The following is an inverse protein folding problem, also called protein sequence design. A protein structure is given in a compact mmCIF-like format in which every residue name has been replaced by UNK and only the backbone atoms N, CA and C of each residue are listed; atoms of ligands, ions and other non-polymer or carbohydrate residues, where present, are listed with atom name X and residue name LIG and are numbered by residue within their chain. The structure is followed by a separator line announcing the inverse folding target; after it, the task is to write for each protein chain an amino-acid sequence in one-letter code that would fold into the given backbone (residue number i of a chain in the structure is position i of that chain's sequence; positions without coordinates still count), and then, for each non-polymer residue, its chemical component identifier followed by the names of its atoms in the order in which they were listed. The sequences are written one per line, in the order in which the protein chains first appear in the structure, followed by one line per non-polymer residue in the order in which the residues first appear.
data_IF_674190077800
#
_entry.id   IF_674190077800
#
_cell.length_a   1.000
_cell.length_b   1.000
_cell.length_c   1.000
_cell.angle_alpha   90.00
_cell.angle_beta   90.00
_cell.angle_gamma   90.00
#
_symmetry.space_group_name_H-M   'P 1'
#
loop_
_entity.id
_entity.type
_entity.pdbx_description
1 polymer ?
#
# COMPACT_ATOMS: atom_id res chain seq x y z
N UNK A 1 4.18 -4.87 16.04
CA UNK A 1 3.56 -5.05 14.73
C UNK A 1 4.18 -5.57 13.54
N UNK A 2 3.96 -6.93 13.18
CA UNK A 2 4.67 -7.48 11.90
C UNK A 2 4.49 -7.10 10.39
N UNK A 3 4.86 -5.43 10.29
CA UNK A 3 4.74 -4.94 9.06
C UNK A 3 6.45 -5.35 8.08
N UNK A 4 6.26 -5.82 6.99
CA UNK A 4 7.61 -6.42 6.00
C UNK A 4 7.75 -4.95 5.10
N UNK A 5 8.73 -5.48 4.13
CA UNK A 5 9.19 -4.45 3.29
C UNK A 5 8.46 -5.35 1.92
N UNK A 6 8.03 -5.09 0.79
CA UNK A 6 7.24 -5.58 -0.16
C UNK A 6 8.00 -5.50 -1.50
N UNK A 7 7.82 -6.51 -2.79
CA UNK A 7 8.13 -6.17 -4.05
C UNK A 7 6.59 -5.06 -4.28
N UNK A 8 6.83 -4.02 -4.82
CA UNK A 8 6.13 -2.90 -5.60
C UNK A 8 5.72 -3.46 -7.05
N UNK A 9 4.61 -3.15 -7.12
CA UNK A 9 4.18 -2.43 -8.49
C UNK A 9 4.19 -1.47 -8.80
N UNK A 10 4.88 -0.82 -9.77
CA UNK A 10 4.60 0.56 -9.48
C UNK A 10 5.10 1.95 -11.49
N UNK A 11 4.68 3.17 -11.68
CA UNK A 11 4.85 3.92 -12.40
C UNK A 11 6.85 3.79 -12.76
N UNK A 12 7.23 3.91 -13.96
CA UNK A 12 8.73 4.06 -14.10
C UNK A 12 8.75 5.25 -13.70
N UNK A 13 10.03 5.74 -12.97
CA UNK A 13 10.28 6.52 -12.38
C UNK A 13 9.70 8.02 -13.31
N UNK A 14 10.27 8.18 -14.66
CA UNK A 14 10.46 8.93 -15.67
C UNK A 14 9.01 9.20 -16.65
N UNK A 15 7.81 8.36 -16.02
CA UNK A 15 7.12 8.23 -16.66
C UNK A 15 5.83 7.75 -15.35
N UNK A 16 5.70 8.51 -14.48
CA UNK A 16 4.69 8.72 -13.50
C UNK A 16 3.68 9.33 -13.73
N UNK A 17 3.84 10.75 -14.36
CA UNK A 17 2.87 11.34 -15.00
C UNK A 17 2.07 11.18 -16.00
N UNK A 18 3.14 10.24 -17.19
CA UNK A 18 2.04 9.67 -18.24
C UNK A 18 1.04 8.71 -16.99
N UNK A 19 1.74 7.83 -16.65
CA UNK A 19 1.06 6.56 -15.85
C UNK A 19 -0.62 6.84 -14.81
N UNK A 20 0.26 7.79 -14.25
CA UNK A 20 -0.81 8.11 -12.93
C UNK A 20 -2.52 8.32 -13.61
N UNK A 21 -2.78 9.23 -14.59
CA UNK A 21 -3.62 9.21 -15.56
C UNK A 21 -4.51 8.36 -16.12
N UNK A 22 -3.72 7.51 -16.65
CA UNK A 22 -4.20 5.78 -16.83
C UNK A 22 -4.10 4.98 -16.09
N UNK A 23 -4.17 4.84 -14.92
CA UNK A 23 -4.15 4.01 -13.58
C UNK A 23 -5.63 3.28 -14.13
N UNK A 24 -6.84 4.31 -13.72
CA UNK A 24 -8.31 3.21 -14.50
C UNK A 24 -8.22 2.41 -15.14
N UNK A 25 -7.27 2.20 -16.54
CA UNK A 25 -6.89 0.96 -17.68
C UNK A 25 -6.21 0.34 -17.72
N UNK A 26 -5.28 0.77 -16.89
CA UNK A 26 -4.12 -0.02 -16.58
C UNK A 26 -4.23 -1.03 -15.14
N UNK A 27 -5.29 -0.72 -14.41
CA UNK A 27 -5.94 -1.92 -13.39
C UNK A 27 -7.09 -2.93 -13.84
N UNK A 28 -7.76 -1.77 -15.15
CA UNK A 28 -8.98 -2.72 -15.49
C UNK A 28 -8.61 -4.20 -15.21
N UNK A 29 -7.95 -4.79 -15.38
CA UNK A 29 -7.44 -6.04 -15.33
C UNK A 29 -5.97 -6.43 -15.59
N UNK A 30 -5.94 -8.28 -15.93
CA UNK A 30 -4.34 -8.69 -15.63
C UNK A 30 -3.83 -8.38 -17.08
N UNK A 31 -4.02 -8.28 -17.93
CA UNK A 31 -3.67 -8.13 -19.42
C UNK A 31 -3.33 -6.79 -19.48
N UNK A 32 -4.02 -5.72 -19.45
CA UNK A 32 -3.75 -4.28 -19.16
C UNK A 32 -2.66 -4.33 -18.54
N UNK A 33 -2.87 -4.53 -16.87
CA UNK A 33 -1.05 -4.34 -16.53
C UNK A 33 -0.06 -5.07 -16.48
N UNK A 34 0.09 -6.30 -17.31
CA UNK A 34 1.04 -6.89 -18.09
C UNK A 34 1.92 -6.35 -19.96
N UNK A 35 0.66 -5.68 -20.05
CA UNK A 35 0.80 -4.50 -21.13
C UNK A 35 1.79 -3.45 -20.65
N UNK A 36 1.00 -3.17 -19.75
CA UNK A 36 2.02 -1.57 -19.33
C UNK A 36 2.86 -2.05 -19.07
N UNK A 37 3.27 -3.12 -17.98
CA UNK A 37 4.29 -3.99 -17.49
C UNK A 37 5.54 -4.21 -18.28
N UNK A 38 5.26 -4.38 -20.03
CA UNK A 38 5.95 -4.87 -20.83
C UNK A 38 6.31 -3.73 -21.60
N UNK A 39 5.53 -2.42 -21.99
CA UNK A 39 5.56 -1.30 -22.23
C UNK A 39 6.50 -0.98 -21.66
N UNK A 40 6.95 -0.98 -20.21
CA UNK A 40 7.81 -0.19 -19.57
C UNK A 40 7.24 1.19 -18.70
N UNK A 41 5.90 1.52 -19.00
CA UNK A 41 4.87 2.29 -18.14
C UNK A 41 5.20 1.84 -16.90
N UNK A 42 5.01 0.38 -16.57
CA UNK A 42 4.61 0.23 -15.33
C UNK A 42 5.80 -0.92 -15.05
N UNK A 43 6.60 -0.83 -13.46
CA UNK A 43 7.77 -1.57 -13.62
C UNK A 43 7.28 -2.10 -12.08
N UNK A 44 8.27 -3.79 -12.14
CA UNK A 44 8.05 -4.76 -11.25
C UNK A 44 9.08 -4.67 -10.27
N UNK A 45 9.22 -4.24 -9.16
CA UNK A 45 10.59 -3.93 -8.43
C UNK A 45 11.31 -5.66 -8.15
N UNK A 46 12.57 -5.59 -8.35
CA UNK A 46 13.35 -6.82 -8.64
C UNK A 46 13.23 -7.29 -6.36
N UNK A 47 13.26 -6.67 -5.91
CA UNK A 47 13.45 -6.82 -4.18
C UNK A 47 12.09 -6.41 -3.59
N UNK A 48 12.08 -6.76 -2.32
CA UNK A 48 11.20 -6.11 -1.29
C UNK A 48 12.22 -4.79 -0.74
N UNK A 49 11.07 -3.55 -0.58
CA UNK A 49 11.80 -2.39 0.28
C UNK A 49 10.68 -1.71 0.90
N UNK A 50 10.87 -0.89 2.01
CA UNK A 50 10.10 -0.23 2.34
C UNK A 50 9.39 1.08 1.25
N UNK A 51 8.59 1.95 1.69
CA UNK A 51 8.74 2.93 0.57
C UNK A 51 8.10 4.18 1.78
N UNK A 52 9.03 5.40 1.76
CA UNK A 52 8.86 6.79 2.82
C UNK A 52 7.83 7.66 1.53
N UNK A 53 6.46 7.80 2.03
CA UNK A 53 5.31 8.82 1.43
C UNK A 53 5.37 9.87 2.31
N UNK A 54 5.23 10.83 1.13
CA UNK A 54 4.83 12.45 2.04
C UNK A 54 3.80 12.49 1.00
N UNK A 55 2.77 13.01 1.75
CA UNK A 55 1.77 14.26 0.96
C UNK A 55 1.77 15.56 1.92
N UNK A 56 1.62 16.65 1.02
CA UNK A 56 1.59 17.65 1.41
C UNK A 56 0.54 18.89 0.58
N UNK A 57 -0.65 19.25 1.42
CA UNK A 57 -1.75 19.75 0.96
C UNK A 57 -2.38 20.51 2.07
N UNK A 58 -3.84 20.37 1.78
CA UNK A 58 -4.87 20.37 2.38
C UNK A 58 -5.26 18.86 2.74
N UNK A 59 -5.26 18.74 3.98
CA UNK A 59 -5.35 19.38 5.44
C UNK A 59 -3.94 19.91 6.16
N UNK A 60 -2.90 19.14 5.46
CA UNK A 60 -1.17 19.62 6.09
C UNK A 60 -0.65 18.47 5.28
N UNK A 61 1.00 18.52 6.31
CA UNK A 61 1.68 17.35 5.67
C UNK A 61 1.81 16.61 6.81
N UNK A 62 1.65 14.86 5.60
CA UNK A 62 2.01 13.67 6.55
C UNK A 62 3.34 13.10 5.93
N UNK A 63 4.15 12.67 6.37
CA UNK A 63 5.02 11.03 6.23
C UNK A 63 4.85 10.28 6.50
N UNK A 64 4.50 8.92 5.66
CA UNK A 64 4.48 7.82 6.68
C UNK A 64 5.56 6.87 5.82
N UNK A 65 5.07 5.54 6.39
CA UNK A 65 5.92 4.66 5.72
C UNK A 65 5.06 3.60 5.18
N UNK A 66 5.38 2.80 4.13
CA UNK A 66 4.49 1.71 3.10
C UNK A 66 5.61 0.53 3.37
N UNK A 67 4.27 -0.13 3.73
CA UNK A 67 4.68 -1.85 4.29
C UNK A 67 3.72 -3.03 4.13
N UNK A 68 3.65 -4.20 4.10
CA UNK A 68 2.59 -4.77 3.83
C UNK A 68 2.49 -5.32 5.03
N UNK A 69 1.44 -5.40 6.15
CA UNK A 69 0.64 -5.58 6.97
C UNK A 69 -0.33 -7.21 7.22
N UNK A 70 -0.09 -8.09 8.35
CA UNK A 70 -1.45 -9.24 8.13
C UNK A 70 -2.62 -8.30 7.85
N UNK A 71 -3.55 -8.96 7.23
CA UNK A 71 -5.00 -8.61 6.73
C UNK A 71 -6.01 -8.42 8.19
N UNK A 72 -5.43 -9.22 8.94
CA UNK A 72 -6.50 -8.86 10.51
C UNK A 72 -5.98 -8.26 11.26
N UNK A 73 -5.06 -7.19 10.55
CA UNK A 73 -4.55 -5.87 11.09
C UNK A 73 -5.57 -5.00 11.15
N UNK A 74 -6.53 -4.91 9.77
CA UNK A 74 -7.51 -4.11 9.09
C UNK A 74 -8.86 -4.22 10.19
N UNK A 75 -8.61 -5.31 10.87
CA UNK A 75 -9.97 -5.85 11.46
C UNK A 75 -10.28 -4.50 12.62
N UNK A 76 -10.95 -3.65 12.72
CA UNK A 76 -12.00 -3.10 13.41
C UNK A 76 -13.65 -2.90 12.59
N UNK A 77 -13.83 -4.11 12.05
CA UNK A 77 -15.20 -4.46 10.84
C UNK A 77 -16.27 -3.49 11.56
N UNK A 78 -17.06 -2.33 11.00
CA UNK A 78 -18.28 -2.04 10.77
C UNK A 78 -18.58 -2.64 10.26
N UNK A 79 -19.81 -3.81 10.62
CA UNK A 79 -20.36 -4.37 9.99
C UNK A 79 -21.49 -4.17 9.21
N UNK A 80 -21.90 -2.70 9.16
CA UNK A 80 -22.69 -2.47 7.29
C UNK A 80 -21.24 -2.09 6.47
N UNK A 81 -20.47 -2.33 6.73
CA UNK A 81 -19.22 -1.80 5.24
C UNK A 81 -19.06 -3.42 5.16
N UNK A 82 -19.18 -4.77 5.50
CA UNK A 82 -19.10 -6.00 5.19
C UNK A 82 -20.09 -6.48 4.33
N UNK A 83 -21.44 -5.83 4.70
CA UNK A 83 -22.38 -6.18 3.56
C UNK A 83 -22.44 -5.23 2.49
N UNK A 84 -22.06 -4.51 2.57
CA UNK A 84 -21.91 -3.44 1.02
C UNK A 84 -21.51 -4.13 -0.20
N UNK A 85 -22.19 -3.79 -1.40
CA UNK A 85 -22.46 -4.56 -2.72
C UNK A 85 -21.46 -4.16 -3.06
N UNK A 86 -20.75 -2.28 -2.87
CA UNK A 86 -20.31 -2.03 -4.03
C UNK A 86 -18.77 -2.55 -3.08
N UNK A 87 -18.26 -2.75 -1.56
CA UNK A 87 -17.15 -3.68 -1.43
C UNK A 87 -16.86 -4.63 -1.69
N UNK A 88 -18.29 -5.48 -2.05
CA UNK A 88 -17.82 -6.93 -2.46
C UNK A 88 -17.49 -7.01 -3.50
N UNK A 89 -17.74 -6.14 -4.54
CA UNK A 89 -17.68 -5.90 -6.17
C UNK A 89 -16.21 -5.59 -6.03
N UNK A 90 -15.79 -4.34 -5.14
CA UNK A 90 -14.22 -4.64 -5.21
C UNK A 90 -13.29 -5.26 -4.86
N UNK A 91 -13.82 -6.06 -3.64
CA UNK A 91 -13.05 -7.79 -3.36
C UNK A 91 -13.09 -8.04 -4.59
N UNK A 92 -13.92 -8.50 -5.46
CA UNK A 92 -13.68 -9.54 -6.28
C UNK A 92 -13.00 -9.16 -7.92
N UNK A 93 -13.11 -7.74 -7.52
CA UNK A 93 -12.16 -6.85 -8.52
C UNK A 93 -10.68 -6.86 -8.24
N UNK A 94 -10.38 -6.53 -6.88
CA UNK A 94 -8.64 -6.84 -6.24
C UNK A 94 -8.40 -7.90 -6.53
N UNK A 95 -9.25 -9.50 -6.39
CA UNK A 95 -8.53 -10.68 -6.30
C UNK A 95 -8.35 -11.45 -7.85
N UNK A 96 -9.82 -11.12 -8.56
CA UNK A 96 -9.07 -11.52 -10.05
C UNK A 96 -8.55 -10.47 -10.87
N UNK A 97 -7.75 -9.20 -10.58
CA UNK A 97 -6.91 -8.41 -10.67
C UNK A 97 -5.45 -9.00 -10.04
N UNK A 98 -5.46 -9.64 -8.84
CA UNK A 98 -4.76 -10.08 -8.26
C UNK A 98 -3.40 -9.24 -7.49
N UNK A 99 -3.89 -8.01 -7.81
CA UNK A 99 -2.94 -6.89 -7.12
C UNK A 99 -3.45 -5.86 -6.62
N UNK A 100 -3.13 -5.20 -5.42
CA UNK A 100 -3.80 -4.54 -4.70
C UNK A 100 -3.45 -3.13 -4.92
N UNK A 101 -4.61 -2.08 -5.32
CA UNK A 101 -4.11 -1.25 -6.56
C UNK A 101 -3.60 -0.06 -5.84
N UNK A 102 -4.13 0.41 -4.08
CA UNK A 102 -2.94 0.91 -3.71
C UNK A 102 -3.26 0.76 -1.93
N UNK A 103 -2.23 1.62 -1.14
CA UNK A 103 -2.27 1.45 0.12
C UNK A 103 -3.62 1.65 0.89
N UNK A 104 -3.26 1.11 2.04
CA UNK A 104 -4.57 1.70 2.87
C UNK A 104 -4.09 2.35 4.25
N UNK A 105 -4.65 3.37 5.05
CA UNK A 105 -3.72 3.48 5.66
C UNK A 105 -4.48 3.66 7.37
N UNK A 106 -2.50 3.34 7.89
CA UNK A 106 -2.90 3.20 9.43
C UNK A 106 -2.48 4.23 10.29
N UNK A 107 -2.31 4.38 11.28
CA UNK A 107 -1.74 5.24 12.29
C UNK A 107 -1.64 4.34 13.13
N UNK A 108 0.02 5.35 13.66
CA UNK A 108 1.09 4.05 14.39
C UNK A 108 1.13 5.52 15.79
N UNK A 109 1.54 5.05 17.21
CA UNK A 109 1.76 6.15 17.82
C UNK A 109 3.64 7.06 17.52
N UNK A 110 3.35 8.38 17.37
CA UNK A 110 4.79 8.88 17.04
C UNK A 110 5.76 8.36 17.74
N UNK A 111 6.88 8.03 16.88
CA UNK A 111 8.53 7.65 17.59
C UNK A 111 9.51 8.42 16.70
N UNK A 112 10.19 9.12 17.37
CA UNK A 112 11.51 10.29 17.46
C UNK A 112 12.12 9.37 16.77
N UNK A 113 12.60 8.12 17.10
CA UNK A 113 13.52 6.76 16.13
C UNK A 113 12.65 7.05 14.75
N UNK A 114 11.55 6.45 14.59
CA UNK A 114 10.98 6.34 13.45
C UNK A 114 11.05 7.78 12.32
N UNK A 115 10.45 8.92 13.02
CA UNK A 115 11.38 10.50 12.75
C UNK A 115 12.52 10.60 12.01
N UNK A 116 13.50 10.27 12.42
CA UNK A 116 14.75 10.68 12.13
C UNK A 116 15.16 9.81 10.81
N UNK A 117 14.85 8.22 11.44
CA UNK A 117 14.86 7.13 9.84
C UNK A 117 14.37 7.92 8.89
N UNK A 118 13.08 8.48 8.72
CA UNK A 118 12.11 8.63 7.73
C UNK A 118 12.58 10.67 7.52
N UNK A 119 13.35 11.15 7.96
CA UNK A 119 13.72 12.34 8.21
C UNK A 119 15.02 11.91 7.07
N UNK A 120 16.05 10.92 7.55
CA UNK A 120 17.20 10.53 6.98
C UNK A 120 16.89 10.56 5.40
N UNK A 121 16.01 9.18 5.13
CA UNK A 121 15.20 8.42 3.84
C UNK A 121 14.68 9.69 3.43
N UNK A 122 14.56 10.76 3.41
CA UNK A 122 14.22 11.72 2.58
C UNK A 122 15.18 12.91 2.00
N UNK A 123 16.47 12.72 2.54
CA UNK A 123 17.60 13.41 2.05
C UNK A 123 18.31 13.15 1.05
N UNK A 124 18.00 11.74 0.62
CA UNK A 124 17.69 11.24 -0.63
C UNK A 124 17.23 11.65 -1.88
N UNK A 125 17.30 11.10 -3.02
CA UNK A 125 16.75 11.38 -4.41
C UNK A 125 15.22 10.84 -4.32
N UNK A 126 14.43 11.59 -4.15
CA UNK A 126 13.11 11.04 -4.42
C UNK A 126 12.68 9.89 -5.72
N UNK A 127 12.07 9.15 -5.81
CA UNK A 127 11.61 7.90 -6.86
C UNK A 127 10.28 8.97 -7.17
N UNK A 128 10.20 9.44 -6.68
CA UNK A 128 8.52 10.34 -7.27
C UNK A 128 8.32 12.01 -6.64
N UNK A 129 8.16 12.42 -7.15
CA UNK A 129 7.48 14.21 -6.86
C UNK A 129 6.81 14.55 -7.91
N UNK A 130 5.23 14.33 -7.48
CA UNK A 130 3.93 14.78 -8.20
C UNK A 130 3.16 15.56 -7.63
N UNK A 131 2.30 16.13 -8.13
CA UNK A 131 1.10 17.07 -8.06
C UNK A 131 0.02 16.14 -8.57
N UNK A 132 -1.35 15.67 -7.52
CA UNK A 132 -2.62 15.64 -7.73
C UNK A 132 -3.46 16.93 -8.50
N UNK A 133 -4.71 16.48 -9.45
CA UNK A 133 -5.12 17.49 -10.31
C UNK A 133 -6.01 18.35 -8.59
N UNK A 134 -6.04 17.92 -7.51
CA UNK A 134 -6.53 18.70 -6.38
C UNK A 134 -5.02 19.65 -5.49
N UNK A 135 -3.94 19.83 -6.44
CA UNK A 135 -3.37 20.43 -5.84
C UNK A 135 -2.21 19.65 -4.42
N UNK A 136 -2.29 18.51 -4.27
CA UNK A 136 -1.57 17.24 -3.19
C UNK A 136 -0.52 17.08 -3.78
N UNK A 137 0.40 17.11 -3.34
CA UNK A 137 1.93 16.64 -3.74
C UNK A 137 2.27 15.78 -3.06
N UNK A 138 2.92 14.82 -3.54
CA UNK A 138 2.88 13.10 -3.52
C UNK A 138 4.76 13.15 -3.71
N UNK A 139 4.90 12.73 -2.63
CA UNK A 139 6.75 11.98 -2.72
C UNK A 139 6.64 10.83 -2.10
N UNK A 140 7.53 9.85 -2.93
CA UNK A 140 7.66 8.92 -2.22
C UNK A 140 9.58 8.62 -2.18
N UNK A 141 10.41 8.14 -1.28
CA UNK A 141 11.37 7.33 -1.57
C UNK A 141 11.86 6.32 -1.28
N UNK A 142 12.58 4.99 -2.08
CA UNK A 142 12.29 3.98 -1.77
C UNK A 142 13.37 3.80 -0.67
N UNK A 143 13.47 2.73 0.27
CA UNK A 143 14.50 2.23 1.52
C UNK A 143 14.35 1.06 1.13
N UNK A 144 15.87 0.38 0.99
CA UNK A 144 16.50 -0.83 0.58
C UNK A 144 17.62 -0.88 1.27
N UNK A 145 18.41 -0.29 1.41
CA UNK A 145 19.47 -0.56 2.04
C UNK A 145 19.57 -1.42 3.50
N UNK A 146 20.03 -2.48 3.44
CA UNK A 146 19.95 -3.42 4.81
C UNK A 146 20.20 -2.50 6.17
N UNK A 147 20.69 -1.96 6.36
CA UNK A 147 20.53 -1.26 7.49
C UNK A 147 19.43 -0.23 7.98
N UNK A 148 18.81 0.67 6.84
CA UNK A 148 17.88 1.39 6.87
C UNK A 148 16.68 0.44 7.33
N UNK A 149 16.39 -1.03 6.46
CA UNK A 149 15.30 -1.51 6.81
C UNK A 149 15.41 -2.57 7.62
N UNK A 150 16.64 -3.02 7.96
CA UNK A 150 16.56 -3.48 9.36
C UNK A 150 16.24 -2.79 10.53
N UNK A 151 16.12 -1.49 10.43
CA UNK A 151 15.85 -0.55 11.81
C UNK A 151 14.90 0.10 11.79
N UNK A 152 13.52 0.39 10.43
CA UNK A 152 12.48 0.10 10.41
C UNK A 152 11.68 -0.94 10.94
N UNK A 153 12.40 -2.39 10.14
CA UNK A 153 11.10 -3.42 10.66
C UNK A 153 11.91 -3.52 12.54
N UNK A 154 12.73 -3.55 13.09
CA UNK A 154 12.78 -3.45 14.34
C UNK A 154 11.93 -2.69 15.31
N UNK A 155 11.96 -1.28 14.62
CA UNK A 155 10.35 -0.31 15.47
C UNK A 155 9.65 -0.83 15.07
N UNK A 156 8.73 -1.06 14.05
CA UNK A 156 7.61 -1.87 13.49
C UNK A 156 7.37 -2.95 14.52
N UNK A 157 8.38 -3.91 14.46
CA UNK A 157 7.91 -4.56 15.35
C UNK A 157 7.79 -4.93 16.96
N UNK A 158 8.52 -3.88 17.43
CA UNK A 158 8.16 -3.18 18.94
C UNK A 158 6.92 -2.39 18.83
N UNK A 159 6.46 -1.69 18.10
CA UNK A 159 5.54 -1.10 18.20
C UNK A 159 4.09 -1.75 18.52
N UNK A 160 3.12 -0.83 19.15
CA UNK A 160 1.60 -1.27 19.38
C UNK A 160 1.71 -2.17 18.05
N UNK A 161 0.09 -2.47 18.03
CA UNK A 161 -0.53 -2.19 16.58
C UNK A 161 -1.04 -1.18 16.46
N UNK A 162 -1.16 -0.83 15.10
CA UNK A 162 -1.59 0.53 14.59
C UNK A 162 -3.00 1.01 14.50
N UNK A 163 -3.88 1.70 14.97
CA UNK A 163 -5.11 1.86 14.01
C UNK A 163 -5.44 1.53 13.40
N UNK A 164 -6.81 1.33 12.70
CA UNK A 164 -7.30 1.96 11.22
C UNK A 164 -7.99 3.52 11.45
N UNK A 165 -7.17 3.73 10.31
CA UNK A 165 -7.18 5.32 9.93
C UNK A 165 -7.65 5.99 8.86
N UNK A 166 -8.34 4.83 7.90
CA UNK A 166 -8.41 4.69 6.46
C UNK A 166 -10.01 4.87 6.07
N UNK A 167 -10.63 4.24 4.65
CA UNK A 167 -11.73 3.90 4.12
C UNK A 167 -12.19 2.65 4.60
N UNK A 168 -12.95 2.51 5.49
CA UNK A 168 -13.53 1.50 6.45
C UNK A 168 -13.85 -0.04 5.04
N UNK A 169 -14.91 0.85 4.10
CA UNK A 169 -15.28 -0.07 3.02
C UNK A 169 -14.27 -0.61 1.93
N UNK A 170 -13.11 0.27 2.04
CA UNK A 170 -12.12 -0.12 1.38
C UNK A 170 -11.13 -1.40 2.36
N UNK A 171 -11.20 -1.26 3.41
CA UNK A 171 -10.81 -2.37 4.33
C UNK A 171 -11.34 -3.55 3.96
N UNK A 172 -12.27 -3.52 3.99
CA UNK A 172 -13.41 -4.85 3.82
C UNK A 172 -13.21 -5.57 2.43
N UNK A 173 -13.10 -4.42 1.18
CA UNK A 173 -12.81 -5.24 0.19
C UNK A 173 -11.15 -5.81 0.19
N UNK A 174 -10.00 -5.41 0.85
CA UNK A 174 -9.01 -5.78 0.76
C UNK A 174 -8.90 -7.27 1.60
N UNK A 175 -9.95 -7.24 2.55
CA UNK A 175 -10.12 -8.31 3.16
C UNK A 175 -10.94 -9.63 2.66
N UNK A 176 -11.86 -8.84 1.97
CA UNK A 176 -13.09 -9.99 1.12
C UNK A 176 -11.81 -10.35 0.25
N UNK A 177 -11.22 -9.67 -0.44
CA UNK A 177 -10.16 -10.54 -2.14
C UNK A 177 -9.45 -11.41 -1.25
N UNK A 178 -8.59 -10.66 0.33
CA UNK A 178 -7.71 -11.99 0.98
C UNK A 178 -8.27 -13.66 1.09
N UNK A 179 -9.87 -13.39 1.71
CA UNK A 179 -10.60 -14.13 1.79
C UNK A 179 -10.89 -15.14 0.53
N UNK A 180 -11.51 -14.56 -0.42
CA UNK A 180 -11.56 -15.32 -1.83
C UNK A 180 -10.01 -16.07 -2.22
N UNK A 181 -9.22 -15.27 -2.48
CA UNK A 181 -8.14 -15.92 -2.84
C UNK A 181 -7.51 -17.23 -1.99
N UNK A 182 -7.82 -17.08 -0.68
CA UNK A 182 -7.53 -17.74 0.57
C UNK A 182 -8.50 -18.89 -0.06
N UNK A 183 -9.55 -18.72 -0.19
CA UNK A 183 -10.75 -20.24 -0.20
C UNK A 183 -10.10 -20.86 -1.59
N UNK A 184 -10.22 -19.87 -2.91
CA UNK A 184 -9.58 -20.71 -3.79
C UNK A 184 -7.86 -21.53 -3.45
N UNK A 185 -7.03 -21.22 -3.01
CA UNK A 185 -5.74 -21.54 -2.46
C UNK A 185 -6.34 -22.96 -1.95
N UNK A 186 -6.97 -22.70 -1.00
CA UNK A 186 -7.27 -23.70 0.35
C UNK A 186 -8.54 -25.13 -1.15
N UNK A 187 -9.10 -24.73 -1.93
CA UNK A 187 -9.68 -25.75 -2.94
C UNK A 187 -9.24 -26.42 -3.87
N UNK A 188 -7.88 -25.98 -4.28
CA UNK A 188 -6.19 -26.40 -4.75
C UNK A 188 -5.71 -26.94 -3.78
N UNK A 189 -5.77 -27.21 -2.73
CA UNK A 189 -4.73 -27.71 -1.75
C UNK A 189 -3.42 -27.25 -1.55
N UNK A 190 -3.66 -25.54 -2.19
CA UNK A 190 -2.09 -25.25 -2.13
C UNK A 190 -1.99 -23.95 -1.20
N UNK A 191 -2.60 -23.91 -0.04
CA UNK A 191 -2.90 -23.06 0.82
C UNK A 191 -1.69 -23.22 2.38
N UNK A 192 -0.76 -22.05 2.28
CA UNK A 192 0.20 -22.62 3.52
C UNK A 192 -0.24 -21.20 4.45
N UNK A 193 -1.00 -20.28 4.11
CA UNK A 193 -1.23 -19.17 4.99
C UNK A 193 0.49 -18.19 4.83
N UNK A 194 1.38 -18.84 4.04
CA UNK A 194 2.35 -17.86 3.61
C UNK A 194 2.25 -16.74 2.76
N UNK A 195 0.96 -17.05 1.98
CA UNK A 195 0.69 -16.24 0.19
C UNK A 195 0.31 -14.79 0.75
N UNK A 196 1.05 -14.34 -0.16
CA UNK A 196 1.00 -12.88 -0.38
C UNK A 196 -0.49 -12.07 -0.28
N UNK A 197 -1.33 -12.34 -0.37
CA UNK A 197 -2.43 -11.92 -0.19
C UNK A 197 -3.37 -12.28 1.24
N UNK A 198 -2.57 -12.81 1.93
CA UNK A 198 -2.47 -12.59 3.55
C UNK A 198 -2.25 -11.60 4.10
N UNK A 199 -1.64 -10.44 3.35
CA UNK A 199 -1.20 -9.45 3.95
C UNK A 199 -1.75 -8.34 2.47
N UNK A 200 -1.90 -6.90 3.36
CA UNK A 200 -2.66 -5.82 3.04
C UNK A 200 -1.32 -4.85 2.68
N UNK A 201 -1.47 -4.08 1.19
CA UNK A 201 -0.47 -2.42 1.86
C UNK A 201 -1.09 -1.59 2.45
N UNK A 202 0.39 -1.21 3.23
CA UNK A 202 -0.18 -0.01 4.25
C UNK A 202 0.66 0.84 4.05
N UNK A 203 0.11 2.33 4.27
CA UNK A 203 0.82 3.83 4.85
C UNK A 203 0.53 3.39 6.05
N UNK A 204 1.29 3.62 7.17
CA UNK A 204 1.29 4.09 8.65
C UNK A 204 1.98 5.56 8.55
N UNK A 205 1.45 6.34 9.09
CA UNK A 205 1.23 7.34 9.73
C UNK A 205 1.53 7.88 11.07
N UNK A 206 1.93 8.74 11.61
CA UNK A 206 2.22 9.15 13.14
C UNK A 206 0.69 9.42 13.28
N UNK A 207 0.08 9.08 14.36
CA UNK A 207 -0.96 9.32 14.53
C UNK A 207 -1.45 10.82 14.82
N UNK A 208 -0.91 11.59 15.17
CA UNK A 208 -0.86 13.23 15.48
C UNK A 208 -1.03 13.67 14.17
N UNK A 209 -0.67 13.17 12.98
CA UNK A 209 -0.23 13.96 11.47
C UNK A 209 -1.72 13.41 10.83
N UNK A 210 -2.48 12.72 11.36
CA UNK A 210 -3.70 12.06 10.25
C UNK A 210 -4.80 12.06 11.49
N UNK A 211 -4.92 12.95 12.59
CA UNK A 211 -5.82 12.59 13.25
C UNK A 211 -7.51 13.63 12.77
N UNK A 212 -7.06 14.54 11.91
CA UNK A 212 -7.85 15.09 10.97
C UNK A 212 -8.27 14.86 9.91
N UNK A 213 -8.03 13.36 9.29
CA UNK A 213 -8.42 12.82 8.42
C UNK A 213 -7.05 12.59 7.37
N UNK A 214 -7.30 11.10 6.93
CA UNK A 214 -5.47 10.69 6.77
C UNK A 214 -5.63 10.54 5.37
N UNK A 215 -4.46 11.41 4.74
CA UNK A 215 -4.05 11.46 3.28
C UNK A 215 -4.30 9.86 2.41
N UNK A 216 -4.98 9.91 1.00
CA UNK A 216 -4.68 8.63 0.89
C UNK A 216 -3.52 8.62 -0.17
N UNK A 217 -2.71 7.17 -0.92
CA UNK A 217 -2.06 7.23 -1.61
C UNK A 217 -2.61 7.26 -2.62
N UNK A 218 -2.29 7.70 -4.12
CA UNK A 218 -2.65 7.55 -5.30
C UNK A 218 -2.82 5.93 -5.58
N UNK A 219 -3.84 6.15 -6.30
CA UNK A 219 -3.84 4.79 -7.03
C UNK A 219 -2.95 4.13 -8.14
N UNK A 220 -2.31 3.29 -7.96
CA UNK A 220 -1.05 2.73 -9.40
C UNK A 220 0.24 3.35 -8.45
N UNK A 221 0.36 4.10 -8.27
CA UNK A 221 1.46 4.53 -7.43
C UNK A 221 2.31 4.07 -6.53
N UNK A 222 1.92 3.00 -5.39
CA UNK A 222 2.19 1.95 -4.59
C UNK A 222 1.31 0.33 -5.09
N UNK A 223 1.43 -0.32 -5.80
CA UNK A 223 0.68 -1.56 -5.88
C UNK A 223 1.65 -2.83 -5.01
N UNK A 224 0.75 -3.60 -4.79
CA UNK A 224 1.16 -4.98 -4.44
C UNK A 224 0.10 -6.05 -4.86
N UNK A 225 1.45 -6.88 -5.81
CA UNK A 225 1.13 -8.33 -5.85
C UNK A 225 0.71 -9.47 -4.93
N UNK A 226 -0.72 -9.88 -5.04
CA UNK A 226 -1.25 -10.72 -3.94
C UNK A 226 -1.12 -11.98 -4.35
N UNK A 227 -1.58 -11.94 -5.98
CA UNK A 227 -1.43 -13.65 -6.40
C UNK A 227 -0.72 -13.94 -7.50
N UNK A 228 -0.21 -14.98 -8.09
CA UNK A 228 0.49 -15.26 -9.48
C UNK A 228 -0.49 -14.80 -10.56
N UNK A 229 -0.75 -13.83 -11.29
CA UNK A 229 -1.78 -13.89 -12.83
C UNK A 229 -1.20 -14.69 -13.56
#
# INVERSE_FOLDING_TARGET
MKALPFPCIRPAQDRVLEALPAMGGILSGNDALRGAIADGLMLKDPGAAYYVYECSGEPGRATGVVAICPVNVLTGSDEAAAESVDALAAARAIAELKVQPRPVTLAYEASPVMDIILGAAKEGASLYAVTDPAGISHRVWEVKREDAVAAIRAMLDQAPDPVFAGDSAYAVALAGASQILANEARGAGAYSGREPFNFAVAVLFPAAQVNGGAPQVPTGLLTHQISRF
#
